data_IF_776955276044
#
_entry.id   IF_776955276044
#
_cell.length_a   1.000
_cell.length_b   1.000
_cell.length_c   1.000
_cell.angle_alpha   90.00
_cell.angle_beta   90.00
_cell.angle_gamma   90.00
#
_symmetry.space_group_name_H-M   'P 1'
#
loop_
_entity.id
_entity.type
_entity.pdbx_description
1 polymer ?
#
# COMPACT_ATOMS: atom_id res chain seq x y z
N UNK A 1 -14.62 32.51 0.76
CA UNK A 1 -13.37 31.59 0.60
C UNK A 1 -13.67 30.44 0.69
N UNK A 2 -13.78 29.68 2.10
CA UNK A 2 -13.86 28.72 2.48
C UNK A 2 -14.91 27.77 2.28
N UNK A 3 -16.58 28.13 1.88
CA UNK A 3 -17.40 27.28 1.22
C UNK A 3 -17.23 26.94 -0.22
N UNK A 4 -16.32 27.76 -0.66
CA UNK A 4 -16.16 27.51 -2.02
C UNK A 4 -15.05 25.88 -2.07
N UNK A 5 -14.04 26.14 -1.54
CA UNK A 5 -13.16 25.18 -0.70
C UNK A 5 -13.71 23.68 -0.76
N UNK A 6 -14.48 23.85 0.44
CA UNK A 6 -15.68 22.80 0.94
C UNK A 6 -16.36 22.14 -0.53
N UNK A 7 -16.73 22.86 -1.36
CA UNK A 7 -17.44 22.80 -2.27
C UNK A 7 -16.87 21.68 -3.57
N UNK A 8 -15.73 22.19 -3.56
CA UNK A 8 -14.44 21.50 -4.55
C UNK A 8 -14.28 20.29 -3.95
N UNK A 9 -13.90 20.09 -2.75
CA UNK A 9 -13.45 19.06 -2.14
C UNK A 9 -14.36 17.96 -1.94
N UNK A 10 -15.67 17.98 -2.12
CA UNK A 10 -17.07 17.56 -1.68
C UNK A 10 -17.23 17.34 -0.25
N UNK A 11 -16.97 17.86 0.30
CA UNK A 11 -16.77 17.65 1.95
C UNK A 11 -17.80 18.38 3.01
N UNK A 12 -18.81 18.31 3.67
CA UNK A 12 -19.93 18.87 4.35
C UNK A 12 -18.98 19.66 5.44
N UNK A 13 -19.61 20.65 6.20
CA UNK A 13 -19.32 21.37 7.03
C UNK A 13 -19.01 20.51 8.22
N UNK A 14 -19.93 19.86 8.59
CA UNK A 14 -19.66 19.18 9.70
C UNK A 14 -18.15 18.22 9.32
N UNK A 15 -18.06 17.52 8.48
CA UNK A 15 -16.89 16.66 8.45
C UNK A 15 -15.69 17.30 8.10
N UNK A 16 -15.68 18.78 8.01
CA UNK A 16 -14.33 20.06 8.10
C UNK A 16 -14.27 20.09 9.96
N UNK A 17 -15.05 20.10 10.70
CA UNK A 17 -15.16 20.51 11.90
C UNK A 17 -15.24 18.96 12.49
N UNK A 18 -15.30 18.56 12.45
CA UNK A 18 -14.94 16.92 12.86
C UNK A 18 -13.76 16.22 13.16
N UNK A 19 -13.37 16.04 14.62
CA UNK A 19 -11.82 16.11 15.77
C UNK A 19 -12.21 14.54 15.34
N UNK A 20 -11.35 13.78 15.05
CA UNK A 20 -11.59 12.65 15.43
C UNK A 20 -11.17 11.90 17.18
N UNK A 21 -11.60 11.57 17.58
CA UNK A 21 -11.61 11.14 18.97
C UNK A 21 -10.55 10.00 19.52
N UNK A 22 -9.95 9.79 18.37
CA UNK A 22 -8.04 8.98 18.79
C UNK A 22 -8.71 7.43 19.14
N UNK A 23 -10.36 7.00 19.43
CA UNK A 23 -10.76 5.85 20.20
C UNK A 23 -10.58 4.45 19.08
N UNK A 24 -10.85 4.95 18.34
CA UNK A 24 -10.72 4.08 16.82
C UNK A 24 -9.39 3.33 16.31
N UNK A 25 -9.37 2.27 16.75
CA UNK A 25 -7.72 1.90 16.30
C UNK A 25 -8.07 1.19 14.76
N UNK A 26 -7.11 1.68 13.91
CA UNK A 26 -7.28 1.45 12.41
C UNK A 26 -7.39 0.01 12.25
N UNK A 27 -7.73 -0.61 11.35
CA UNK A 27 -7.80 -1.53 10.37
C UNK A 27 -6.72 -2.07 10.94
N UNK A 28 -6.90 -3.42 11.11
CA UNK A 28 -5.63 -4.20 11.72
C UNK A 28 -4.82 -4.64 10.06
N UNK A 29 -3.67 -4.27 10.40
CA UNK A 29 -2.90 -5.23 8.97
C UNK A 29 -3.58 -6.75 8.66
N UNK A 30 -3.68 -6.81 6.85
CA UNK A 30 -3.93 -8.43 6.55
C UNK A 30 -2.48 -9.02 6.59
N UNK A 31 -2.69 -10.57 7.00
CA UNK A 31 -1.49 -11.45 6.97
C UNK A 31 -1.64 -11.76 5.94
N UNK A 32 -2.19 -11.58 4.08
CA UNK A 32 -2.09 -12.01 3.07
C UNK A 32 -2.02 -10.74 2.32
N UNK A 33 -1.41 -11.42 1.01
CA UNK A 33 -1.45 -10.48 -0.20
C UNK A 33 -1.54 -11.65 -1.11
N UNK A 34 -2.22 -10.93 -2.32
CA UNK A 34 -2.43 -11.46 -3.94
C UNK A 34 -1.22 -11.35 -4.20
N UNK A 35 -0.81 -12.21 -4.58
CA UNK A 35 0.92 -12.51 -5.96
C UNK A 35 0.32 -13.60 -7.20
N UNK A 36 0.66 -12.57 -8.63
CA UNK A 36 0.28 -12.80 -9.90
C UNK A 36 1.22 -13.90 -9.94
N UNK A 37 0.55 -14.95 -10.53
CA UNK A 37 1.43 -16.25 -10.77
C UNK A 37 0.88 -16.61 -12.53
N UNK A 38 1.86 -16.09 -13.43
CA UNK A 38 1.28 -16.12 -14.85
C UNK A 38 -0.16 -15.32 -14.43
N UNK A 39 -0.99 -16.08 -15.47
CA UNK A 39 -2.69 -15.24 -15.17
C UNK A 39 -3.82 -15.32 -14.10
N UNK A 40 -3.72 -15.78 -13.00
CA UNK A 40 -3.31 -15.93 -12.16
C UNK A 40 -3.66 -15.24 -10.78
N UNK A 41 -4.35 -15.03 -10.13
CA UNK A 41 -3.94 -14.37 -8.48
C UNK A 41 -3.93 -14.88 -7.50
N UNK A 42 -2.55 -15.46 -6.96
CA UNK A 42 -3.08 -16.38 -5.55
C UNK A 42 -2.84 -15.65 -4.33
N UNK A 43 -3.82 -15.93 -3.64
CA UNK A 43 -3.20 -15.57 -1.82
C UNK A 43 -1.82 -15.81 -1.32
N UNK A 44 -0.87 -15.10 -0.45
CA UNK A 44 -0.05 -15.75 -0.40
C UNK A 44 0.05 -14.97 1.36
N UNK A 45 0.54 -15.97 1.82
CA UNK A 45 0.84 -15.05 3.59
C UNK A 45 2.32 -13.76 3.10
N UNK A 46 1.89 -13.01 4.12
CA UNK A 46 3.11 -12.00 3.93
C UNK A 46 4.20 -12.09 4.27
N UNK A 47 4.97 -12.87 5.15
CA UNK A 47 5.70 -13.16 5.14
C UNK A 47 7.20 -13.99 3.75
N UNK A 48 6.13 -14.81 3.15
CA UNK A 48 6.44 -15.36 2.11
C UNK A 48 6.96 -14.58 1.40
N UNK A 49 6.47 -13.30 1.37
CA UNK A 49 7.03 -11.89 0.48
C UNK A 49 7.98 -11.38 1.06
N UNK A 50 8.56 -10.91 1.46
CA UNK A 50 9.09 -10.83 2.51
C UNK A 50 10.56 -11.48 2.46
N UNK A 51 10.32 -12.63 2.35
CA UNK A 51 11.35 -14.03 2.03
C UNK A 51 11.92 -14.05 0.78
N UNK A 52 11.37 -13.80 -0.20
CA UNK A 52 10.84 -13.40 -1.19
C UNK A 52 11.69 -11.94 -1.75
N UNK A 53 11.32 -10.91 -1.33
CA UNK A 53 12.11 -9.88 -1.17
C UNK A 53 13.72 -9.85 -0.81
N UNK A 54 13.88 -10.52 0.25
CA UNK A 54 15.45 -10.34 1.19
C UNK A 54 16.18 -11.40 0.27
N UNK A 55 15.66 -12.48 -0.34
CA UNK A 55 16.37 -13.04 -1.20
C UNK A 55 17.06 -12.30 -2.60
N UNK A 56 15.92 -11.33 -3.58
CA UNK A 56 16.16 -10.81 -4.41
C UNK A 56 17.20 -10.00 -4.36
N UNK A 57 17.35 -9.36 -3.10
CA UNK A 57 18.07 -8.09 -2.62
C UNK A 57 19.85 -8.40 -1.92
N UNK A 58 19.45 -9.96 -2.20
CA UNK A 58 20.78 -10.45 -1.37
C UNK A 58 21.61 -10.71 -2.46
N UNK A 59 20.79 -11.16 -3.68
CA UNK A 59 21.99 -11.43 -4.96
C UNK A 59 22.78 -10.11 -5.45
N UNK A 60 24.16 -9.97 -5.55
CA UNK A 60 24.63 -8.86 -5.74
C UNK A 60 24.54 -8.59 -7.11
N UNK A 61 24.30 -9.27 -8.21
CA UNK A 61 24.22 -9.12 -9.80
C UNK A 61 23.00 -8.17 -9.89
N UNK A 62 21.53 -8.70 -8.98
CA UNK A 62 20.53 -7.53 -9.04
C UNK A 62 20.73 -6.37 -8.33
N UNK A 63 22.09 -5.91 -7.51
CA UNK A 63 22.27 -4.66 -7.08
C UNK A 63 22.11 -3.54 -8.09
N UNK A 64 22.59 -3.10 -9.40
CA UNK A 64 22.51 -2.49 -10.40
C UNK A 64 21.40 -2.00 -10.85
N UNK A 65 20.61 -0.93 -10.48
CA UNK A 65 19.18 -1.03 -11.01
C UNK A 65 19.20 -0.84 -12.70
N UNK A 66 20.50 -1.13 -13.31
CA UNK A 66 20.42 -0.91 -14.57
C UNK A 66 20.04 -2.35 -15.11
N UNK A 67 20.80 -3.65 -14.22
CA UNK A 67 19.71 -4.65 -14.67
C UNK A 67 18.73 -5.32 -14.30
N UNK A 68 18.29 -4.54 -13.75
CA UNK A 68 16.51 -4.53 -12.88
C UNK A 68 15.47 -4.52 -14.33
N UNK A 69 16.03 -3.88 -15.42
CA UNK A 69 14.92 -2.94 -15.93
C UNK A 69 15.46 -3.37 -17.87
N UNK A 70 15.57 -4.41 -18.15
CA UNK A 70 16.26 -5.45 -19.27
C UNK A 70 14.40 -6.03 -19.77
N UNK A 71 13.99 -4.88 -20.47
CA UNK A 71 12.77 -5.34 -20.84
C UNK A 71 13.28 -6.38 -23.04
#
# INVERSE_FOLDING_TARGET
>A
MRDRVLKIVGISKHHYYYKSKGSRSGRSKSNTTLKQQGSQKIEVPNEKVVDDIIQVQSNPDLACGYHRMQC
#
